data_IF_591624052105
#
_entry.id   IF_591624052105
#
_cell.length_a   1.000
_cell.length_b   1.000
_cell.length_c   1.000
_cell.angle_alpha   90.00
_cell.angle_beta   90.00
_cell.angle_gamma   90.00
#
_symmetry.space_group_name_H-M   'P 1'
#
loop_
_entity.id
_entity.type
_entity.pdbx_description
1 polymer ?
#
# COMPACT_ATOMS: atom_id res chain seq x y z
N UNK A 1 1.91 12.53 9.62
CA UNK A 1 2.51 11.66 8.35
C UNK A 1 1.12 11.33 8.18
N UNK A 2 0.05 10.58 9.06
CA UNK A 2 -1.28 10.48 8.58
C UNK A 2 -2.06 11.21 8.05
N UNK A 3 -1.83 12.67 8.12
CA UNK A 3 -2.66 13.73 8.03
C UNK A 3 -2.18 13.85 6.54
N UNK A 4 -1.30 13.51 5.79
CA UNK A 4 -1.27 13.51 4.42
C UNK A 4 -2.34 12.71 3.36
N UNK A 5 -3.45 11.16 4.28
CA UNK A 5 -4.06 10.93 3.70
C UNK A 5 -5.37 11.27 4.42
N UNK A 6 -4.89 12.54 5.54
CA UNK A 6 -6.93 12.72 6.18
C UNK A 6 -7.55 13.41 4.92
N UNK A 7 -8.79 12.98 5.44
CA UNK A 7 -9.97 13.06 4.40
C UNK A 7 -9.53 12.46 3.14
N UNK A 8 -8.59 11.31 2.92
CA UNK A 8 -8.86 9.85 1.10
C UNK A 8 -9.22 9.30 1.65
N UNK A 9 -9.39 8.46 0.61
CA UNK A 9 -9.69 7.28 0.59
C UNK A 9 -8.70 6.44 0.53
N UNK A 10 -8.13 5.06 1.51
CA UNK A 10 -7.17 4.52 0.94
C UNK A 10 -7.97 2.51 1.27
N UNK A 11 -7.63 1.92 -0.08
CA UNK A 11 -7.83 0.62 -0.07
C UNK A 11 -7.25 -0.37 0.32
N UNK A 12 -7.70 -1.17 1.17
CA UNK A 12 -6.98 -2.38 1.36
C UNK A 12 -7.02 -3.55 0.06
N UNK A 13 -5.81 -3.71 -0.05
CA UNK A 13 -5.56 -4.76 -1.45
C UNK A 13 -6.28 -6.39 -0.89
N UNK A 14 -7.23 -6.36 0.19
CA UNK A 14 -7.55 -7.92 0.59
C UNK A 14 -8.50 -7.81 -0.44
N UNK A 15 -9.49 -9.50 -0.60
CA UNK A 15 -10.18 -9.70 -1.19
C UNK A 15 -11.93 -9.01 -1.37
N UNK A 16 -12.13 -8.30 -0.22
CA UNK A 16 -12.87 -7.16 0.25
C UNK A 16 -13.11 -5.70 -0.64
N UNK A 17 -11.68 -5.59 -0.94
CA UNK A 17 -11.23 -3.72 -1.09
C UNK A 17 -11.72 -3.14 0.15
N UNK A 18 -11.37 -3.23 0.94
CA UNK A 18 -12.47 -2.73 2.53
C UNK A 18 -11.69 -1.30 1.95
N UNK A 19 -12.35 -0.22 1.70
CA UNK A 19 -12.98 1.25 1.54
C UNK A 19 -12.21 1.94 3.08
N UNK A 20 -10.84 2.79 3.15
CA UNK A 20 -11.14 3.54 4.44
C UNK A 20 -11.51 4.77 4.07
N UNK A 21 -12.67 4.89 3.79
CA UNK A 21 -12.83 6.60 4.22
C UNK A 21 -13.03 7.75 5.29
N UNK A 22 -13.07 6.44 6.02
CA UNK A 22 -13.48 7.98 7.50
C UNK A 22 -11.89 8.15 7.85
N UNK A 23 -11.43 9.34 8.27
CA UNK A 23 -9.91 9.72 8.98
C UNK A 23 -9.83 9.13 10.17
N UNK A 24 -10.84 7.94 10.90
CA UNK A 24 -10.70 7.30 11.78
C UNK A 24 -9.87 5.60 11.63
N UNK A 25 -10.14 5.20 10.69
CA UNK A 25 -9.95 3.71 9.95
C UNK A 25 -8.44 4.28 9.57
N UNK A 26 -8.45 5.65 8.52
CA UNK A 26 -6.78 5.82 8.19
C UNK A 26 -5.97 6.00 8.96
N UNK A 27 -6.43 6.94 10.08
CA UNK A 27 -5.46 7.22 11.23
C UNK A 27 -4.70 5.64 11.99
N UNK A 28 -6.06 5.12 12.69
CA UNK A 28 -6.06 3.91 13.27
C UNK A 28 -4.96 2.91 12.31
N UNK A 29 -5.28 2.90 11.02
CA UNK A 29 -3.54 2.11 10.34
C UNK A 29 -2.44 2.93 9.87
N UNK A 30 -2.33 4.00 10.11
CA UNK A 30 -1.21 4.94 10.08
C UNK A 30 -0.50 5.27 10.88
N UNK A 31 -1.55 5.79 12.34
CA UNK A 31 -0.69 6.16 13.25
C UNK A 31 0.02 5.44 14.05
N UNK A 32 0.73 6.01 15.03
CA UNK A 32 2.04 5.25 15.12
C UNK A 32 2.89 3.92 14.19
N UNK A 33 2.46 4.21 13.37
CA UNK A 33 3.25 3.29 12.50
C UNK A 33 4.27 3.69 11.14
N UNK A 34 5.11 3.37 10.58
CA UNK A 34 6.11 4.24 9.43
C UNK A 34 5.40 4.05 8.72
N UNK A 35 5.19 4.71 7.81
CA UNK A 35 4.75 4.93 6.38
C UNK A 35 5.31 3.87 5.58
N UNK A 36 5.56 3.63 4.14
CA UNK A 36 6.12 3.16 2.97
C UNK A 36 5.37 3.86 2.02
N UNK A 37 5.63 4.91 1.48
CA UNK A 37 5.03 5.00 0.08
C UNK A 37 5.62 4.61 -0.86
N UNK A 38 5.51 3.65 -1.69
CA UNK A 38 5.80 2.88 -3.08
C UNK A 38 5.40 3.58 -4.43
N UNK A 39 5.56 4.42 -4.85
CA UNK A 39 5.57 5.02 -6.35
C UNK A 39 6.09 3.79 -7.12
N UNK A 40 5.11 3.24 -8.28
CA UNK A 40 5.63 2.12 -8.94
C UNK A 40 4.10 2.36 -10.03
N UNK A 41 5.02 1.38 -10.85
CA UNK A 41 3.73 1.19 -12.50
C UNK A 41 3.75 -0.18 -12.57
N UNK A 42 2.95 -1.17 -12.85
CA UNK A 42 2.85 -2.27 -13.04
C UNK A 42 3.48 -2.22 -14.75
N UNK A 43 3.29 -1.38 -15.82
CA UNK A 43 4.12 -1.55 -16.75
C UNK A 43 6.05 -1.04 -16.98
N UNK A 44 6.51 -0.60 -15.34
CA UNK A 44 7.92 -0.37 -15.53
C UNK A 44 8.91 -1.92 -14.90
N UNK A 45 9.99 -2.01 -15.32
CA UNK A 45 10.34 -3.19 -15.12
C UNK A 45 11.03 -3.24 -14.22
N UNK A 46 11.79 -2.16 -14.06
CA UNK A 46 12.53 -1.61 -12.66
C UNK A 46 11.63 -1.59 -11.51
N UNK A 47 10.44 -0.80 -11.58
CA UNK A 47 9.37 -1.30 -10.60
C UNK A 47 9.04 -2.90 -10.10
N UNK A 48 8.87 -3.70 -11.17
CA UNK A 48 8.53 -5.37 -11.42
C UNK A 48 10.12 -5.33 -10.60
N UNK A 49 11.20 -5.59 -10.72
CA UNK A 49 12.25 -6.06 -10.13
C UNK A 49 12.48 -5.74 -8.40
N UNK A 50 11.88 -4.38 -8.04
CA UNK A 50 12.47 -4.14 -6.57
C UNK A 50 10.82 -4.88 -6.07
N UNK A 51 9.28 -4.67 -6.79
CA UNK A 51 8.72 -5.12 -5.87
C UNK A 51 8.88 -6.53 -4.75
N UNK A 52 9.30 -7.60 -5.53
CA UNK A 52 10.01 -8.73 -4.89
C UNK A 52 10.66 -8.92 -3.66
N UNK A 53 11.88 -7.94 -3.72
CA UNK A 53 12.26 -7.26 -2.48
C UNK A 53 11.99 -6.42 -1.63
N UNK A 54 10.81 -5.61 -2.23
CA UNK A 54 9.74 -4.98 -1.15
C UNK A 54 9.13 -5.79 -0.25
N UNK A 55 8.36 -6.36 -0.75
CA UNK A 55 7.00 -7.99 -0.39
C UNK A 55 8.04 -8.48 0.71
N UNK A 56 9.63 -8.97 0.36
CA UNK A 56 9.82 -9.78 1.10
C UNK A 56 11.12 -8.97 2.39
N UNK A 57 11.49 -7.45 2.07
CA UNK A 57 11.47 -6.43 3.29
C UNK A 57 10.07 -6.25 3.73
N UNK A 58 9.02 -6.48 3.45
CA UNK A 58 7.50 -6.29 3.76
C UNK A 58 6.85 -7.26 4.85
N UNK A 59 7.21 -8.53 4.28
CA UNK A 59 7.54 -10.04 5.03
C UNK A 59 7.70 -10.05 6.22
N UNK A 60 9.14 -9.90 6.26
CA UNK A 60 10.54 -10.21 7.32
C UNK A 60 9.98 -9.57 8.93
N UNK A 61 9.61 -8.14 8.15
CA UNK A 61 9.35 -6.65 9.05
C UNK A 61 7.85 -7.10 9.49
N UNK A 62 6.89 -7.76 9.42
CA UNK A 62 5.31 -7.82 9.58
C UNK A 62 5.29 -8.96 9.77
N UNK A 63 5.58 -10.10 9.40
CA UNK A 63 5.49 -11.17 10.30
C UNK A 63 5.80 -11.59 11.39
N UNK A 64 4.94 -12.23 12.65
CA UNK A 64 5.47 -12.66 13.52
C UNK A 64 6.49 -13.96 13.94
N UNK A 65 6.45 -14.34 12.56
CA UNK A 65 7.58 -15.88 12.88
C UNK A 65 9.04 -14.99 12.36
N UNK A 66 9.01 -14.32 12.48
CA UNK A 66 10.37 -13.72 11.88
C UNK A 66 10.79 -12.64 12.91
N UNK A 67 9.77 -11.90 13.89
CA UNK A 67 9.96 -10.84 14.60
C UNK A 67 9.24 -11.28 15.94
N UNK A 68 9.94 -10.86 17.50
CA UNK A 68 9.08 -10.81 18.75
C UNK A 68 8.39 -9.65 18.60
N UNK A 69 7.88 -8.88 18.10
CA UNK A 69 7.08 -7.54 17.52
C UNK A 69 6.81 -7.32 16.35
N UNK A 70 6.12 -7.86 16.01
CA UNK A 70 5.67 -7.18 14.45
C UNK A 70 5.84 -5.59 14.42
N UNK A 71 6.68 -5.41 13.42
CA UNK A 71 6.96 -3.29 12.93
C UNK A 71 5.87 -3.06 12.78
N UNK A 72 5.24 -1.82 13.39
CA UNK A 72 3.98 -1.18 13.18
C UNK A 72 4.30 -0.81 11.71
N UNK A 73 4.40 -1.38 10.36
CA UNK A 73 4.60 -0.69 9.32
C UNK A 73 3.32 -1.00 8.27
N UNK A 74 2.62 0.41 7.64
CA UNK A 74 2.33 0.74 6.65
C UNK A 74 2.60 0.42 5.13
N UNK A 75 2.49 0.49 4.31
CA UNK A 75 2.59 0.33 3.04
C UNK A 75 1.65 0.50 2.11
N UNK A 76 1.72 1.71 1.80
CA UNK A 76 0.98 2.47 0.82
C UNK A 76 1.56 2.57 -0.49
N UNK A 77 0.76 1.96 -1.58
CA UNK A 77 1.07 1.58 -2.41
C UNK A 77 0.84 3.14 -3.68
N UNK A 78 1.39 3.75 -4.48
CA UNK A 78 0.61 5.11 -5.27
C UNK A 78 0.85 4.64 -6.51
N UNK A 79 -0.10 4.13 -7.17
CA UNK A 79 -0.17 3.96 -8.62
C UNK A 79 0.30 4.98 -9.74
N UNK A 80 1.20 4.93 -10.45
CA UNK A 80 1.68 5.50 -11.75
C UNK A 80 1.45 5.01 -12.90
N UNK A 81 0.54 4.01 -12.79
CA UNK A 81 0.25 3.02 -14.26
C UNK A 81 -1.00 4.18 -14.91
N UNK A 82 -1.10 3.96 -16.12
CA UNK A 82 -1.57 4.59 -17.47
C UNK A 82 -3.20 4.46 -16.92
N UNK A 83 -3.31 3.16 -16.82
CA UNK A 83 -4.58 2.57 -16.82
C UNK A 83 -4.80 1.93 -15.59
N UNK A 84 -6.38 1.59 -15.05
CA UNK A 84 -6.92 1.18 -13.78
C UNK A 84 -6.85 -0.93 -14.00
N UNK A 85 -6.33 -1.00 -15.26
CA UNK A 85 -6.74 -2.57 -15.52
C UNK A 85 -5.00 -2.61 -15.33
N UNK A 86 -4.06 -1.92 -15.09
CA UNK A 86 -2.81 -2.04 -15.02
C UNK A 86 -2.23 -2.06 -13.38
N UNK A 87 -2.91 -1.45 -12.94
CA UNK A 87 -3.43 -1.61 -11.51
C UNK A 87 -3.60 -2.64 -10.42
N UNK A 88 -5.06 -2.77 -10.85
CA UNK A 88 -5.45 -4.22 -10.08
C UNK A 88 -4.80 -5.42 -10.97
N UNK A 89 -3.61 -5.58 -11.98
CA UNK A 89 -3.28 -6.39 -12.22
C UNK A 89 -1.83 -6.89 -11.41
N UNK A 90 -1.41 -5.22 -11.18
CA UNK A 90 -0.05 -5.96 -10.18
C UNK A 90 -0.73 -5.66 -8.98
N UNK A 91 -1.67 -5.25 -8.43
CA UNK A 91 -2.04 -5.57 -7.12
C UNK A 91 -2.31 -6.91 -6.33
N UNK A 92 -2.78 -7.34 -7.83
CA UNK A 92 -3.21 -9.33 -7.79
C UNK A 92 -2.09 -10.12 -6.91
N UNK A 93 -0.71 -9.72 -7.48
CA UNK A 93 0.19 -10.13 -6.86
C UNK A 93 1.26 -9.97 -5.65
N UNK A 94 0.61 -8.45 -5.23
CA UNK A 94 0.57 -8.27 -3.57
C UNK A 94 0.08 -8.94 -2.79
N UNK A 95 0.37 -8.07 -1.61
CA UNK A 95 0.21 -9.02 0.12
C UNK A 95 -0.93 -8.25 0.10
N UNK A 96 -2.07 -8.88 0.78
CA UNK A 96 -3.38 -8.44 1.40
C UNK A 96 -3.47 -7.27 2.10
N UNK A 97 -2.40 -7.18 3.02
CA UNK A 97 -2.01 -5.76 4.22
C UNK A 97 -1.67 -4.95 3.33
N UNK A 98 -1.14 -4.47 2.42
CA UNK A 98 -0.66 -3.59 1.47
C UNK A 98 -2.05 -2.60 1.43
N UNK A 99 -1.98 -1.39 1.27
CA UNK A 99 -2.68 -0.12 1.51
C UNK A 99 -2.89 0.47 -0.46
N UNK A 100 -4.01 0.94 -1.08
CA UNK A 100 -3.30 1.47 -2.45
C UNK A 100 -4.16 2.72 -2.48
N UNK A 101 -4.04 3.57 -3.22
CA UNK A 101 -4.85 4.62 -3.15
C UNK A 101 -6.15 4.51 -4.59
N UNK A 102 -7.02 4.47 -5.06
CA UNK A 102 -8.25 4.87 -5.81
C UNK A 102 -7.08 5.11 -6.57
N UNK A 103 -7.95 5.14 -8.00
CA UNK A 103 -6.71 5.18 -9.53
C UNK A 103 -7.16 6.91 -9.50
N UNK A 104 -8.59 7.37 -9.41
CA UNK A 104 -8.92 9.00 -9.21
C UNK A 104 -8.39 9.82 -8.34
N UNK A 105 -7.06 9.80 -7.66
CA UNK A 105 -6.91 10.18 -6.17
C UNK A 105 -5.94 11.09 -6.79
N UNK A 106 -5.86 12.76 -6.53
CA UNK A 106 -4.83 13.70 -6.69
C UNK A 106 -3.76 13.39 -6.70
N UNK A 107 -3.13 12.05 -5.42
CA UNK A 107 -1.93 12.34 -4.92
C UNK A 107 -0.71 11.73 -5.76
N UNK A 108 -1.72 11.00 -6.94
CA UNK A 108 -1.13 10.36 -8.20
C UNK A 108 -0.36 11.87 -9.41
N UNK A 109 -0.86 12.40 -8.72
CA UNK A 109 -0.51 13.41 -10.14
C UNK A 109 0.92 14.52 -9.67
#
# INVERSE_FOLDING_TARGET
>A
MASLFSGRILICNNNDQDELDTEAEVSRRLENRLVLLFFGAGACPQCQAFVPILKDFFVRLTDEFYVLRAAQLALVYVSQDSTEEQQDLFLKDMPKKWLFLPFEDELRR
#
